data_IF_230860241836
#
_entry.id   IF_230860241836
#
_cell.length_a   1.000
_cell.length_b   1.000
_cell.length_c   1.000
_cell.angle_alpha   90.00
_cell.angle_beta   90.00
_cell.angle_gamma   90.00
#
_symmetry.space_group_name_H-M   'P 1'
#
loop_
_entity.id
_entity.type
_entity.pdbx_description
1 polymer ?
#
# COMPACT_ATOMS: atom_id res chain seq x y z
N UNK A 1 -21.61 -4.42 -23.40
CA UNK A 1 -21.17 -3.46 -22.41
C UNK A 1 -21.57 -4.13 -21.35
N UNK A 2 -20.48 -5.09 -20.62
CA UNK A 2 -20.94 -5.60 -19.36
C UNK A 2 -20.05 -4.78 -18.23
N UNK A 3 -20.90 -4.29 -17.54
CA UNK A 3 -20.83 -4.09 -16.17
C UNK A 3 -20.14 -4.74 -15.47
N UNK A 4 -18.60 -4.61 -15.62
CA UNK A 4 -17.40 -5.73 -14.40
C UNK A 4 -17.52 -4.61 -13.25
N UNK A 5 -18.65 -5.18 -12.23
CA UNK A 5 -18.37 -4.09 -11.04
C UNK A 5 -16.68 -4.54 -10.27
N UNK A 6 -16.11 -3.22 -10.15
CA UNK A 6 -14.86 -3.32 -9.64
C UNK A 6 -14.96 -3.98 -8.08
N UNK A 7 -14.52 -4.80 -7.59
CA UNK A 7 -14.38 -5.39 -6.77
C UNK A 7 -13.90 -4.77 -5.25
N UNK A 8 -13.42 -3.46 -5.92
CA UNK A 8 -12.48 -2.75 -4.57
C UNK A 8 -13.72 -2.00 -4.35
N UNK A 9 -14.55 -1.78 -5.16
CA UNK A 9 -15.82 -0.90 -4.53
C UNK A 9 -16.87 -1.36 -3.14
N UNK A 10 -16.92 -2.51 -2.96
CA UNK A 10 -17.67 -3.03 -2.66
C UNK A 10 -16.67 -3.68 -1.12
N UNK A 11 -15.31 -4.02 -0.89
CA UNK A 11 -14.30 -3.50 0.04
C UNK A 11 -13.91 -2.39 0.62
N UNK A 12 -14.45 -1.36 -0.75
CA UNK A 12 -14.23 -0.23 0.32
C UNK A 12 -15.34 0.35 1.24
N UNK A 13 -16.67 -0.20 0.76
CA UNK A 13 -18.14 -0.53 1.81
C UNK A 13 -18.18 -0.89 2.60
N UNK A 14 -17.21 -1.98 2.69
CA UNK A 14 -17.26 -3.07 4.13
C UNK A 14 -16.17 -2.49 4.92
N UNK A 15 -15.45 -1.26 4.53
CA UNK A 15 -14.15 -1.23 5.66
C UNK A 15 -14.79 0.27 6.38
N UNK A 16 -15.42 1.04 6.65
CA UNK A 16 -16.23 2.10 7.29
C UNK A 16 -16.40 1.79 8.43
N UNK A 17 -16.22 0.65 9.39
CA UNK A 17 -16.47 0.54 11.06
C UNK A 17 -15.14 0.28 11.97
N UNK A 18 -13.81 0.36 11.72
CA UNK A 18 -12.83 1.01 12.66
C UNK A 18 -11.78 2.34 12.39
N UNK A 19 -12.41 3.30 13.21
CA UNK A 19 -11.75 4.20 13.33
C UNK A 19 -10.78 4.65 13.23
N UNK A 20 -9.58 5.23 12.45
CA UNK A 20 -8.25 5.53 12.25
C UNK A 20 -7.21 6.20 11.34
N UNK A 21 -8.56 6.20 10.23
CA UNK A 21 -7.77 6.63 8.52
C UNK A 21 -7.41 8.58 9.09
N UNK A 22 -6.51 8.59 9.37
CA UNK A 22 -6.20 10.11 8.75
C UNK A 22 -5.83 11.00 7.29
N UNK A 23 -6.03 10.15 6.28
CA UNK A 23 -6.74 10.56 4.87
C UNK A 23 -5.96 9.67 3.69
N UNK A 24 -6.43 9.54 2.58
CA UNK A 24 -5.86 8.68 1.53
C UNK A 24 -5.09 9.85 0.91
N UNK A 25 -4.29 9.56 0.35
CA UNK A 25 -3.23 10.40 -1.20
C UNK A 25 -4.30 10.78 -2.21
N UNK A 26 -4.23 11.87 -2.75
CA UNK A 26 -5.22 12.65 -3.17
C UNK A 26 -5.85 12.05 -3.86
N UNK A 27 -7.25 12.43 -4.21
CA UNK A 27 -8.22 12.41 -5.53
C UNK A 27 -8.46 12.89 -7.15
N UNK A 28 -7.69 12.18 -7.54
CA UNK A 28 -7.56 12.79 -9.18
C UNK A 28 -6.71 11.20 -9.92
N UNK A 29 -6.97 10.90 -11.11
CA UNK A 29 -6.76 10.15 -11.79
C UNK A 29 -4.94 9.94 -12.04
N UNK A 30 -3.72 11.38 -11.77
CA UNK A 30 -2.86 11.26 -11.28
C UNK A 30 -2.40 10.00 -10.21
N UNK A 31 -2.97 9.68 -9.12
CA UNK A 31 -2.52 8.63 -8.44
C UNK A 31 -1.98 7.58 -8.47
N UNK A 32 -2.56 6.99 -9.80
CA UNK A 32 -2.12 5.57 -10.36
C UNK A 32 -0.46 5.95 -10.85
N UNK A 33 -0.28 6.97 -11.41
CA UNK A 33 1.00 7.08 -12.01
C UNK A 33 2.22 7.74 -10.92
N UNK A 34 1.94 8.12 -10.06
CA UNK A 34 2.39 8.73 -9.05
C UNK A 34 3.14 7.07 -7.86
N UNK A 35 2.52 5.83 -8.02
CA UNK A 35 2.39 4.62 -7.44
C UNK A 35 4.00 4.20 -8.21
N UNK A 36 4.15 4.65 -9.64
CA UNK A 36 5.20 4.25 -10.40
C UNK A 36 6.13 5.39 -10.70
N UNK A 37 6.13 6.25 -10.23
CA UNK A 37 6.90 7.80 -10.89
C UNK A 37 7.68 8.10 -9.50
N UNK A 38 7.57 8.16 -7.71
CA UNK A 38 7.53 8.16 -6.91
C UNK A 38 7.13 7.36 -5.76
N UNK A 39 7.58 6.23 -5.96
CA UNK A 39 7.46 5.08 -4.81
C UNK A 39 7.26 5.56 -3.21
N UNK A 40 8.38 6.05 -3.31
CA UNK A 40 8.71 6.73 -1.66
C UNK A 40 8.35 7.56 -1.40
N UNK A 41 8.03 9.07 -2.31
CA UNK A 41 7.45 9.79 -1.66
C UNK A 41 6.18 10.19 -1.65
N UNK A 42 5.35 10.32 -3.05
CA UNK A 42 4.25 10.82 -3.70
C UNK A 42 3.20 9.97 -3.99
N UNK A 43 3.52 8.93 -3.85
CA UNK A 43 3.15 7.38 -4.61
C UNK A 43 2.50 6.42 -3.12
N UNK A 44 2.89 6.97 -1.72
CA UNK A 44 1.85 6.22 -0.65
C UNK A 44 1.05 6.10 -0.87
N UNK A 45 0.50 4.89 -0.47
CA UNK A 45 -1.11 4.44 -0.64
C UNK A 45 -2.09 4.57 1.00
N UNK A 46 -1.32 4.37 1.69
CA UNK A 46 -2.14 5.10 2.89
C UNK A 46 -1.09 5.06 4.54
N UNK A 47 -1.79 6.35 5.35
CA UNK A 47 -1.45 6.72 6.35
C UNK A 47 -2.11 5.81 7.42
N UNK A 48 -1.42 5.33 8.09
CA UNK A 48 -2.17 4.44 9.82
C UNK A 48 -1.40 5.08 10.82
N UNK A 49 -2.50 5.00 11.95
CA UNK A 49 -2.07 5.19 13.19
C UNK A 49 -2.10 3.65 13.88
N UNK A 50 -0.33 3.67 14.45
CA UNK A 50 0.06 2.33 14.96
C UNK A 50 -0.34 1.97 16.04
N UNK A 51 -1.53 1.22 16.55
CA UNK A 51 -1.75 0.78 17.84
C UNK A 51 -0.45 0.26 18.52
N UNK A 52 0.40 -0.81 18.14
CA UNK A 52 1.91 -1.47 18.37
C UNK A 52 2.93 -0.73 17.92
N UNK A 53 3.72 -0.09 18.37
CA UNK A 53 5.12 -0.31 18.08
C UNK A 53 5.81 -1.15 17.17
N UNK A 54 5.95 -2.28 18.59
CA UNK A 54 6.94 -3.18 18.23
C UNK A 54 6.32 -4.08 17.00
N UNK A 55 5.79 -4.21 16.45
CA UNK A 55 5.06 -4.52 15.07
C UNK A 55 6.28 -4.31 13.92
N UNK A 56 6.82 -2.93 14.25
CA UNK A 56 7.85 -2.45 12.81
C UNK A 56 8.88 -3.54 13.24
N UNK A 57 9.66 -4.06 14.48
CA UNK A 57 10.60 -5.06 14.45
C UNK A 57 10.54 -6.34 13.40
N UNK A 58 9.03 -6.87 13.32
CA UNK A 58 9.11 -7.68 12.31
C UNK A 58 9.40 -7.42 10.67
N UNK A 59 9.44 -6.55 10.51
CA UNK A 59 9.72 -5.83 9.03
C UNK A 59 11.22 -6.41 8.70
N UNK A 60 11.36 -6.34 7.55
CA UNK A 60 13.13 -5.86 7.13
C UNK A 60 13.44 -4.92 7.02
N UNK A 61 14.92 -4.72 7.51
CA UNK A 61 15.46 -4.12 6.82
C UNK A 61 15.95 -3.53 5.78
N UNK A 62 16.59 -2.48 5.35
CA UNK A 62 16.46 -2.14 4.12
C UNK A 62 17.97 -3.16 3.12
N UNK A 63 18.95 -3.32 3.67
CA UNK A 63 19.76 -4.63 3.82
C UNK A 63 19.22 -5.82 3.30
N UNK A 64 18.32 -6.58 4.30
CA UNK A 64 17.82 -7.93 4.58
C UNK A 64 16.66 -7.56 3.28
N UNK A 65 16.01 -7.01 3.00
CA UNK A 65 14.88 -6.86 1.95
C UNK A 65 15.53 -6.83 0.45
N UNK A 66 16.31 -5.82 0.37
CA UNK A 66 17.47 -6.01 -0.84
C UNK A 66 18.37 -7.65 -1.25
N UNK A 67 18.28 -8.44 0.03
CA UNK A 67 19.14 -9.52 0.14
C UNK A 67 17.87 -10.44 -1.00
N UNK A 68 17.03 -10.05 0.17
CA UNK A 68 15.78 -11.14 -0.85
C UNK A 68 15.26 -10.87 -1.84
N UNK A 69 15.13 -9.88 -2.56
CA UNK A 69 14.98 -9.45 -3.63
C UNK A 69 15.82 -10.24 -4.78
N UNK A 70 17.50 -10.04 -4.76
CA UNK A 70 18.12 -10.86 -5.35
C UNK A 70 18.67 -12.30 -4.93
N UNK A 71 17.59 -12.98 -4.16
CA UNK A 71 17.94 -14.64 -3.59
C UNK A 71 16.05 -14.95 -4.54
N UNK A 72 15.23 -14.28 -4.49
CA UNK A 72 14.40 -14.20 -5.00
C UNK A 72 14.21 -14.61 -6.69
N UNK A 73 14.90 -13.38 -7.38
CA UNK A 73 15.15 -13.40 -8.66
C UNK A 73 15.92 -14.20 -9.13
N UNK A 74 16.97 -14.80 -8.28
CA UNK A 74 17.78 -15.70 -9.03
C UNK A 74 17.34 -16.90 -9.08
N UNK A 75 16.44 -17.58 -8.48
CA UNK A 75 15.46 -18.43 -8.32
C UNK A 75 14.59 -18.54 -10.45
N UNK A 76 14.60 -17.83 -10.88
CA UNK A 76 14.08 -18.08 -12.40
C UNK A 76 15.31 -17.34 -13.11
#
# INVERSE_FOLDING_TARGET
MEIVTNPWVELALENQLARGLQGTGAHSSDTDLMINASPYENGWIIKVEMSDKDETNKLMGSDQYSKFCEEEDAKH
#
